data_IF_683219924651
#
_entry.id   IF_683219924651
#
_cell.length_a   1.000
_cell.length_b   1.000
_cell.length_c   1.000
_cell.angle_alpha   90.00
_cell.angle_beta   90.00
_cell.angle_gamma   90.00
#
_symmetry.space_group_name_H-M   'P 1'
#
loop_
_entity.id
_entity.type
_entity.pdbx_description
1 polymer ?
#
# COMPACT_ATOMS: atom_id res chain seq x y z
N UNK A 1 57.90 -0.91 33.60
CA UNK A 1 56.35 -0.79 33.84
C UNK A 1 55.34 -0.29 33.14
N UNK A 2 55.72 1.19 32.67
CA UNK A 2 54.82 1.52 31.52
C UNK A 2 54.52 0.52 30.18
N UNK A 3 55.19 0.14 29.92
CA UNK A 3 55.06 -1.06 28.96
C UNK A 3 53.71 -1.65 28.87
N UNK A 4 53.02 -2.73 30.41
CA UNK A 4 52.71 -3.42 30.36
C UNK A 4 51.10 -2.75 30.49
N UNK A 5 50.94 -1.46 30.97
CA UNK A 5 49.75 -0.77 31.45
C UNK A 5 49.47 -0.11 29.90
N UNK A 6 50.12 -0.33 29.35
CA UNK A 6 49.65 0.32 27.16
C UNK A 6 49.06 -0.51 26.79
N UNK A 7 49.61 -2.16 26.95
CA UNK A 7 49.19 -2.96 26.72
C UNK A 7 47.81 -3.75 27.02
N UNK A 8 47.56 -3.36 28.46
CA UNK A 8 46.03 -3.95 28.90
C UNK A 8 45.24 -3.06 28.31
N UNK A 9 45.79 -1.81 28.29
CA UNK A 9 44.47 -0.48 27.72
C UNK A 9 43.76 -0.58 26.06
N UNK A 10 44.99 -1.42 25.71
CA UNK A 10 44.85 -1.39 24.29
C UNK A 10 44.01 -2.88 23.77
N UNK A 11 44.18 -4.06 24.91
CA UNK A 11 42.99 -5.23 25.42
C UNK A 11 41.96 -5.55 25.54
N UNK A 12 41.78 -3.97 26.48
CA UNK A 12 40.35 -4.05 26.99
C UNK A 12 39.35 -3.37 25.96
N UNK A 13 39.84 -2.10 25.61
CA UNK A 13 39.39 -1.61 24.16
C UNK A 13 39.26 -2.37 23.19
N UNK A 14 39.63 -3.48 22.27
CA UNK A 14 39.77 -3.88 21.71
C UNK A 14 38.65 -5.38 22.10
N UNK A 15 38.71 -5.39 23.08
CA UNK A 15 37.39 -6.71 23.81
C UNK A 15 36.28 -5.71 23.82
N UNK A 16 36.36 -4.76 24.37
CA UNK A 16 35.16 -3.91 24.29
C UNK A 16 34.04 -3.51 23.00
N UNK A 17 35.03 -3.10 21.84
CA UNK A 17 34.37 -2.90 20.08
C UNK A 17 33.73 -4.52 20.21
N UNK A 18 34.55 -5.70 20.17
CA UNK A 18 34.06 -6.54 19.83
C UNK A 18 32.45 -7.02 20.54
N UNK A 19 32.66 -6.65 21.80
CA UNK A 19 31.56 -7.19 22.19
C UNK A 19 30.34 -6.30 21.87
N UNK A 20 30.32 -4.31 22.15
CA UNK A 20 29.18 -3.98 21.17
C UNK A 20 29.11 -4.15 19.44
N UNK A 21 29.82 -4.56 18.82
CA UNK A 21 29.64 -5.27 17.37
C UNK A 21 29.11 -6.43 17.47
N UNK A 22 29.22 -7.13 18.29
CA UNK A 22 28.44 -8.12 18.49
C UNK A 22 26.63 -7.92 18.84
N UNK A 23 26.68 -7.37 20.14
CA UNK A 23 25.34 -6.71 20.22
C UNK A 23 24.50 -6.23 19.20
N UNK A 24 25.08 -5.63 18.66
CA UNK A 24 24.59 -4.90 17.56
C UNK A 24 23.91 -5.50 16.01
N UNK A 25 24.72 -6.59 16.12
CA UNK A 25 24.11 -7.97 14.91
C UNK A 25 22.94 -8.62 15.29
N UNK A 26 22.99 -8.86 16.97
CA UNK A 26 21.85 -9.51 17.42
C UNK A 26 20.64 -8.65 17.61
N UNK A 27 20.64 -7.12 17.82
CA UNK A 27 19.57 -6.38 18.05
C UNK A 27 19.23 -5.95 16.13
N UNK A 28 20.32 -6.06 15.12
CA UNK A 28 19.80 -5.93 13.78
C UNK A 28 19.15 -7.07 13.08
N UNK A 29 19.55 -8.47 13.81
CA UNK A 29 18.90 -9.23 13.13
C UNK A 29 17.61 -9.65 13.88
N UNK A 30 17.05 -9.14 14.83
CA UNK A 30 15.75 -8.74 15.57
C UNK A 30 14.86 -8.15 15.01
N UNK A 31 15.19 -7.57 14.01
CA UNK A 31 14.43 -6.32 13.23
C UNK A 31 14.04 -7.11 11.58
N UNK A 32 14.42 -8.02 11.62
CA UNK A 32 13.90 -9.19 10.72
C UNK A 32 12.24 -9.35 10.79
N UNK A 33 11.57 -9.06 9.66
CA UNK A 33 10.33 -9.74 9.58
C UNK A 33 10.54 -11.01 9.75
N UNK A 34 8.78 -10.91 10.76
CA UNK A 34 8.85 -12.73 11.70
C UNK A 34 8.97 -13.52 10.10
N UNK A 35 9.78 -14.69 10.45
CA UNK A 35 10.20 -15.82 9.06
C UNK A 35 8.67 -16.31 8.46
N UNK A 36 7.24 -15.90 8.88
CA UNK A 36 5.89 -16.49 8.57
C UNK A 36 5.63 -15.13 7.96
N UNK A 37 5.89 -13.74 7.94
CA UNK A 37 5.65 -12.65 6.80
C UNK A 37 5.49 -12.75 5.43
N UNK A 38 5.69 -13.96 4.61
CA UNK A 38 5.85 -14.18 3.76
C UNK A 38 4.25 -15.53 3.08
N UNK A 39 3.79 -15.77 4.32
CA UNK A 39 3.11 -16.89 3.44
C UNK A 39 1.21 -16.74 3.74
N UNK A 40 0.99 -15.50 4.39
CA UNK A 40 -0.60 -15.00 3.98
C UNK A 40 -0.78 -13.89 2.95
N UNK A 41 -0.38 -14.16 1.62
CA UNK A 41 -1.00 -13.48 0.88
C UNK A 41 -2.03 -13.39 0.56
N UNK A 42 -2.84 -12.55 0.83
CA UNK A 42 -3.97 -12.05 0.56
C UNK A 42 -5.16 -12.37 -0.40
N UNK A 43 -6.01 -12.82 -0.38
CA UNK A 43 -6.79 -13.62 -1.65
C UNK A 43 -8.35 -12.96 -1.26
N UNK A 44 -8.66 -12.89 -2.78
CA UNK A 44 -9.92 -11.66 -2.58
C UNK A 44 -10.62 -12.63 -4.04
N UNK A 45 -11.59 -13.30 -3.44
CA UNK A 45 -12.67 -14.49 -4.18
C UNK A 45 -13.06 -13.19 -5.35
N UNK A 46 -13.02 -12.97 -6.63
CA UNK A 46 -13.45 -12.22 -7.89
C UNK A 46 -13.82 -12.66 -8.96
N UNK A 47 -14.51 -14.53 -8.80
CA UNK A 47 -15.01 -14.82 -9.93
C UNK A 47 -16.20 -14.16 -10.33
N UNK A 48 -16.59 -13.04 -10.02
CA UNK A 48 -18.21 -12.24 -9.70
C UNK A 48 -18.05 -11.26 -10.42
N UNK A 49 -16.69 -10.97 -10.68
CA UNK A 49 -16.83 -10.05 -11.31
C UNK A 49 -16.30 -9.50 -12.78
N UNK A 50 -16.94 -9.00 -13.90
CA UNK A 50 -16.97 -9.08 -14.92
C UNK A 50 -15.82 -8.23 -15.74
N UNK A 51 -14.99 -8.68 -16.99
CA UNK A 51 -14.54 -7.58 -17.12
C UNK A 51 -15.42 -5.89 -17.40
N UNK A 52 -14.67 -4.91 -17.03
CA UNK A 52 -15.15 -3.53 -17.15
C UNK A 52 -15.91 -3.13 -16.16
N UNK A 53 -15.65 -4.45 -15.01
CA UNK A 53 -16.41 -4.03 -13.74
C UNK A 53 -15.05 -3.47 -12.36
N UNK A 54 -15.60 -2.86 -11.42
CA UNK A 54 -14.62 -3.00 -10.32
C UNK A 54 -15.51 -3.20 -8.91
N UNK A 55 -14.51 -3.55 -7.83
CA UNK A 55 -14.88 -3.77 -6.23
C UNK A 55 -14.31 -2.85 -5.55
N UNK A 56 -15.27 -2.13 -4.78
CA UNK A 56 -14.64 -0.98 -4.00
C UNK A 56 -13.87 -2.20 -2.49
N UNK A 57 -13.42 -0.84 -2.15
CA UNK A 57 -12.45 -1.39 -0.61
C UNK A 57 -13.61 -2.61 -0.17
N UNK A 58 -13.42 -3.22 0.58
CA UNK A 58 -14.25 -3.99 1.59
C UNK A 58 -14.72 -3.19 2.91
N UNK A 59 -15.63 -3.02 3.44
CA UNK A 59 -16.19 -2.35 4.37
C UNK A 59 -15.51 -2.74 5.68
N UNK A 60 -14.61 -2.88 6.33
CA UNK A 60 -13.85 -3.88 7.33
C UNK A 60 -13.27 -2.67 7.83
N UNK A 61 -13.89 -2.03 9.43
CA UNK A 61 -13.51 -1.26 9.96
C UNK A 61 -11.85 -1.54 10.16
N UNK A 62 -11.46 -2.59 10.73
CA UNK A 62 -10.89 -3.07 11.60
C UNK A 62 -9.28 -2.46 10.90
N UNK A 63 -8.92 -2.22 9.40
CA UNK A 63 -8.07 -2.46 8.65
C UNK A 63 -7.59 -0.79 8.34
N UNK A 64 -6.64 -0.50 8.46
CA UNK A 64 -6.18 0.84 7.80
C UNK A 64 -5.51 1.49 6.52
N UNK A 65 -5.85 0.44 5.81
CA UNK A 65 -6.00 0.22 4.57
C UNK A 65 -6.33 -1.28 3.39
N UNK A 66 -6.82 -0.96 2.73
CA UNK A 66 -7.72 -1.99 1.76
C UNK A 66 -7.71 -1.66 0.14
N UNK A 67 -7.96 -2.69 -0.33
CA UNK A 67 -7.70 -2.63 -1.82
C UNK A 67 -8.85 -2.15 -2.94
N UNK A 68 -8.77 -1.31 -4.28
CA UNK A 68 -9.42 -1.22 -5.17
C UNK A 68 -9.27 -2.12 -6.25
N UNK A 69 -10.31 -2.80 -6.62
CA UNK A 69 -10.14 -4.01 -7.44
C UNK A 69 -10.61 -3.76 -8.78
N UNK A 70 -9.62 -3.87 -9.89
CA UNK A 70 -10.46 -3.34 -11.30
C UNK A 70 -9.98 -4.66 -12.05
N UNK A 71 -11.49 -5.17 -12.88
CA UNK A 71 -11.11 -6.03 -13.84
C UNK A 71 -11.34 -4.99 -15.12
N UNK A 72 -10.62 -5.02 -15.65
CA UNK A 72 -9.98 -4.56 -16.65
C UNK A 72 -10.76 -5.06 -17.95
N UNK A 73 -11.16 -4.27 -19.07
CA UNK A 73 -12.12 -4.34 -20.21
C UNK A 73 -11.08 -5.16 -21.19
N UNK A 74 -10.19 -5.16 -21.12
CA UNK A 74 -8.99 -6.55 -21.73
C UNK A 74 -8.80 -7.31 -20.93
N UNK A 75 -9.40 -7.57 -20.03
CA UNK A 75 -9.63 -8.93 -19.05
C UNK A 75 -8.48 -9.06 -18.06
N UNK A 76 -7.67 -7.63 -18.08
CA UNK A 76 -6.54 -7.93 -17.25
C UNK A 76 -7.35 -7.12 -15.45
N UNK A 77 -6.40 -7.75 -14.80
CA UNK A 77 -7.00 -6.92 -13.31
C UNK A 77 -6.04 -6.28 -13.01
N UNK A 78 -6.18 -5.26 -11.79
CA UNK A 78 -5.38 -3.98 -11.15
C UNK A 78 -6.04 -4.07 -10.18
N UNK A 79 -5.35 -3.97 -9.26
CA UNK A 79 -5.09 -3.30 -7.55
C UNK A 79 -4.95 -2.60 -7.29
N UNK A 80 -5.07 -1.13 -6.74
CA UNK A 80 -4.65 -0.24 -6.17
C UNK A 80 -5.04 -0.19 -4.27
N UNK A 81 -3.81 -0.42 -3.72
CA UNK A 81 -3.80 0.02 -2.21
C UNK A 81 -4.00 1.81 -1.97
N UNK A 82 -5.35 1.56 -0.89
CA UNK A 82 -6.17 2.48 -0.64
C UNK A 82 -6.07 2.89 0.94
N UNK A 83 -5.82 3.90 0.98
CA UNK A 83 -5.66 3.92 2.67
C UNK A 83 -7.35 4.24 3.27
N UNK A 84 -7.86 3.82 4.38
CA UNK A 84 -8.58 3.79 5.11
C UNK A 84 -9.13 4.75 6.48
N UNK A 85 -10.41 5.49 6.44
CA UNK A 85 -9.93 6.50 7.62
C UNK A 85 -11.86 6.35 8.15
N UNK A 86 -12.11 5.70 9.05
CA UNK A 86 -13.41 5.43 9.52
C UNK A 86 -14.14 4.75 8.32
N UNK A 87 -13.35 3.16 7.58
CA UNK A 87 -14.11 3.20 6.20
C UNK A 87 -14.51 3.17 5.51
N UNK A 88 -14.14 4.43 4.97
CA UNK A 88 -13.96 5.20 4.05
C UNK A 88 -12.50 5.06 3.15
N UNK A 89 -12.64 5.60 1.84
CA UNK A 89 -11.20 5.78 1.43
C UNK A 89 -10.79 7.67 1.33
N UNK A 90 -9.40 7.45 2.15
CA UNK A 90 -8.80 8.87 2.82
C UNK A 90 -7.88 9.06 1.45
N UNK A 91 -9.10 10.07 0.87
CA UNK A 91 -8.70 10.60 -0.16
C UNK A 91 -7.40 11.86 0.12
N UNK A 92 -6.01 11.77 -0.24
CA UNK A 92 -4.91 12.42 -0.21
C UNK A 92 -5.25 13.81 -0.64
N UNK A 93 -4.71 15.00 0.22
CA UNK A 93 -4.23 16.39 -0.66
C UNK A 93 -3.38 15.89 -1.94
N UNK A 94 -2.09 15.52 -1.55
CA UNK A 94 -0.90 15.20 -2.13
C UNK A 94 -0.21 13.57 -2.44
N UNK A 95 -0.48 13.56 -0.94
CA UNK A 95 0.17 11.84 -0.92
C UNK A 95 -0.56 10.78 0.46
N UNK A 96 -0.67 9.62 -0.42
CA UNK A 96 -1.35 9.05 -0.01
C UNK A 96 -0.74 7.87 1.39
N UNK A 97 0.37 8.41 1.99
CA UNK A 97 1.04 8.28 3.49
C UNK A 97 0.48 9.54 4.18
N UNK A 98 -0.19 10.53 3.89
CA UNK A 98 0.05 12.20 4.58
C UNK A 98 -1.14 11.94 5.64
N UNK A 99 -0.75 12.78 6.60
CA UNK A 99 -1.62 13.42 7.22
C UNK A 99 -2.94 14.06 6.78
N UNK A 100 -3.02 14.56 5.41
CA UNK A 100 -4.11 15.20 4.89
C UNK A 100 -4.48 14.96 3.94
N UNK A 101 -5.78 14.23 4.62
CA UNK A 101 -6.87 13.45 3.25
C UNK A 101 -8.57 13.80 4.09
N UNK A 102 -9.35 13.95 2.97
CA UNK A 102 -10.94 13.54 3.13
C UNK A 102 -11.55 12.45 2.93
N UNK A 103 -12.66 12.03 3.90
CA UNK A 103 -12.41 10.60 3.65
C UNK A 103 -13.81 10.70 2.56
N UNK A 104 -14.14 9.27 1.96
CA UNK A 104 -14.82 9.04 0.56
C UNK A 104 -15.45 7.69 0.42
N UNK A 105 -16.59 8.12 0.78
CA UNK A 105 -17.32 6.77 0.58
C UNK A 105 -17.62 5.89 -0.29
N UNK A 106 -17.41 6.86 -1.66
CA UNK A 106 -18.09 7.13 -3.03
C UNK A 106 -16.63 6.85 -4.13
N UNK A 107 -15.32 6.09 -3.77
CA UNK A 107 -14.64 6.11 -4.27
C UNK A 107 -13.88 4.87 -5.50
N UNK A 108 -13.74 5.83 -6.85
CA UNK A 108 -13.64 4.69 -7.84
C UNK A 108 -13.87 4.71 -9.18
N UNK A 109 -13.77 4.00 -10.15
CA UNK A 109 -14.09 4.67 -11.78
C UNK A 109 -15.76 5.03 -11.68
N UNK A 110 -16.69 4.79 -11.02
CA UNK A 110 -18.22 5.14 -11.09
C UNK A 110 -18.30 5.19 -9.65
N UNK A 111 -19.47 6.25 -8.88
CA UNK A 111 -20.25 6.42 -8.38
C UNK A 111 -21.16 5.13 -7.30
N UNK A 112 -21.01 3.54 -7.63
CA UNK A 112 -20.98 2.47 -6.92
C UNK A 112 -20.25 1.54 -7.99
N UNK A 113 -19.69 0.40 -6.42
CA UNK A 113 -19.11 -0.79 -7.39
C UNK A 113 -20.46 -1.26 -8.71
N UNK A 114 -19.75 -1.97 -9.45
CA UNK A 114 -19.85 -2.40 -11.31
C UNK A 114 -19.58 -1.99 -11.93
N UNK A 115 -19.63 -1.82 -12.84
CA UNK A 115 -19.73 -1.65 -14.58
C UNK A 115 -18.90 0.14 -14.58
N UNK A 116 -17.97 0.37 -15.01
CA UNK A 116 -17.18 0.98 -15.93
C UNK A 116 -17.09 1.49 -17.33
N UNK A 117 -16.95 2.49 -17.67
CA UNK A 117 -16.52 3.02 -18.77
C UNK A 117 -15.38 3.04 -19.36
N UNK A 118 -14.04 2.25 -20.32
CA UNK A 118 -13.02 2.25 -20.72
C UNK A 118 -12.10 3.26 -20.67
N UNK A 119 -12.37 4.52 -20.66
CA UNK A 119 -11.96 5.52 -20.60
C UNK A 119 -11.83 6.92 -18.62
N UNK A 120 -13.04 5.80 -17.94
CA UNK A 120 -13.07 6.31 -16.48
C UNK A 120 -11.81 6.63 -16.28
N UNK A 121 -12.36 7.64 -15.22
CA UNK A 121 -10.85 7.96 -14.04
C UNK A 121 -11.61 7.52 -12.70
N UNK A 122 -10.18 7.37 -11.80
CA UNK A 122 -10.22 7.11 -10.46
C UNK A 122 -10.94 8.17 -9.51
N UNK A 123 -11.76 8.35 -9.19
CA UNK A 123 -12.17 9.50 -8.35
C UNK A 123 -12.89 9.30 -7.35
N UNK A 124 -13.40 10.14 -6.18
CA UNK A 124 -14.08 10.69 -5.71
C UNK A 124 -15.73 11.45 -5.75
N UNK A 125 -16.82 10.37 -6.18
CA UNK A 125 -18.15 11.27 -6.73
C UNK A 125 -18.68 11.90 -5.71
N UNK A 126 -18.46 11.78 -4.83
CA UNK A 126 -18.79 13.30 -3.52
C UNK A 126 -18.53 14.33 -4.00
N UNK A 127 -19.00 15.48 -3.60
CA UNK A 127 -18.48 16.84 -3.55
C UNK A 127 -17.08 16.71 -2.27
N UNK A 128 -16.33 17.72 -2.56
CA UNK A 128 -15.09 17.67 -1.73
C UNK A 128 -15.43 18.47 -0.26
N UNK A 129 -15.05 18.70 0.76
CA UNK A 129 -15.27 19.74 1.73
C UNK A 129 -14.83 21.01 1.02
N UNK A 130 -15.17 22.17 1.95
CA UNK A 130 -14.30 23.19 1.20
C UNK A 130 -13.18 23.84 1.27
N UNK A 131 -12.56 24.40 0.53
CA UNK A 131 -11.01 24.22 0.62
C UNK A 131 -9.97 23.16 -0.53
N UNK A 132 -11.18 22.01 -0.35
CA UNK A 132 -10.73 20.99 -1.39
C UNK A 132 -11.09 20.75 -2.42
N UNK A 133 -10.18 20.33 -2.98
CA UNK A 133 -10.39 20.01 -4.96
C UNK A 133 -10.45 18.48 -5.45
N UNK A 134 -11.10 18.21 -6.44
CA UNK A 134 -11.51 16.67 -6.34
C UNK A 134 -10.32 16.29 -7.48
N UNK A 135 -9.85 14.89 -6.96
CA UNK A 135 -9.00 14.06 -7.12
C UNK A 135 -9.15 13.53 -8.29
N UNK A 136 -8.15 13.16 -9.36
CA UNK A 136 -8.43 12.31 -10.29
C UNK A 136 -7.09 11.56 -10.76
N UNK A 137 -7.11 10.15 -10.98
CA UNK A 137 -6.42 9.11 -11.66
C UNK A 137 -6.93 8.76 -12.61
N UNK A 138 -6.56 8.17 -13.91
CA UNK A 138 -6.62 7.27 -14.79
C UNK A 138 -6.40 5.77 -14.35
N UNK A 139 -7.16 4.92 -14.76
CA UNK A 139 -7.33 3.47 -14.58
C UNK A 139 -5.62 3.06 -14.41
N UNK A 140 -4.77 3.68 -15.05
CA UNK A 140 -3.63 2.74 -14.64
C UNK A 140 -2.76 3.26 -13.11
N UNK A 141 -3.76 4.05 -12.47
CA UNK A 141 -3.40 4.70 -11.37
C UNK A 141 -2.58 6.20 -11.18
N UNK A 142 -2.17 7.12 -12.77
CA UNK A 142 -1.59 7.99 -12.31
C UNK A 142 -2.44 8.79 -12.54
N UNK A 143 -2.16 10.28 -11.62
CA UNK A 143 -2.39 11.48 -11.38
C UNK A 143 -2.76 12.17 -12.48
N UNK A 144 -3.96 12.47 -12.59
CA UNK A 144 -4.30 13.71 -13.84
C UNK A 144 -4.66 15.11 -13.02
N UNK A 145 -4.41 15.25 -11.89
CA UNK A 145 -4.09 16.41 -11.50
C UNK A 145 -3.16 17.29 -11.92
N UNK A 146 -3.26 18.25 -12.90
CA UNK A 146 -2.17 18.98 -13.54
C UNK A 146 -2.60 20.50 -12.59
N UNK A 147 -3.07 20.87 -11.54
CA UNK A 147 -2.79 21.97 -10.80
C UNK A 147 -1.95 21.86 -9.36
N UNK A 148 -1.90 20.89 -8.70
CA UNK A 148 -1.11 20.11 -7.84
C UNK A 148 -0.79 18.87 -8.14
N UNK A 149 0.60 18.60 -7.95
CA UNK A 149 1.30 17.04 -8.01
C UNK A 149 0.03 16.30 -7.02
N UNK A 150 -0.16 15.54 -6.94
CA UNK A 150 -0.49 14.58 -5.89
C UNK A 150 0.14 12.79 -6.61
N UNK A 151 0.19 12.34 -5.75
CA UNK A 151 0.90 10.86 -5.94
C UNK A 151 -0.21 10.02 -6.63
N UNK A 152 0.33 9.24 -7.54
CA UNK A 152 0.09 8.18 -7.94
C UNK A 152 -0.74 6.96 -7.18
N UNK A 153 -1.51 6.29 -7.70
CA UNK A 153 -1.92 5.22 -6.77
C UNK A 153 -1.12 4.26 -6.85
N UNK A 154 -1.10 3.51 -5.58
CA UNK A 154 0.01 2.73 -5.48
C UNK A 154 -0.63 0.85 -5.75
N UNK A 155 0.38 0.83 -7.01
CA UNK A 155 -0.76 -0.52 -7.91
C UNK A 155 0.21 -1.97 -6.64
N UNK A 156 -0.67 -2.24 -6.67
CA UNK A 156 -0.38 -3.57 -5.97
C UNK A 156 -0.29 -5.12 -6.56
N UNK A 157 0.98 -5.91 -6.56
CA UNK A 157 0.86 -6.94 -8.13
C UNK A 157 -0.36 -7.93 -7.67
N UNK A 158 -0.67 -8.24 -8.75
CA UNK A 158 -1.75 -9.48 -8.57
C UNK A 158 -1.61 -10.38 -9.18
N UNK A 159 -1.40 -11.71 -8.98
CA UNK A 159 -1.90 -13.13 -9.63
C UNK A 159 -3.34 -13.44 -9.59
N UNK A 160 -3.82 -14.08 -10.72
CA UNK A 160 -4.77 -15.01 -10.46
C UNK A 160 -4.67 -16.72 -10.83
N UNK A 161 -5.26 -16.65 -9.56
CA UNK A 161 -5.51 -18.19 -9.05
C UNK A 161 -6.35 -18.87 -9.72
N UNK A 162 -6.65 -20.58 -9.95
CA UNK A 162 -7.28 -21.38 -10.40
C UNK A 162 -8.67 -21.22 -9.18
N UNK A 163 -9.83 -20.82 -9.99
CA UNK A 163 -11.02 -20.61 -8.86
C UNK A 163 -11.13 -19.36 -8.51
N UNK A 164 -10.63 -18.55 -9.58
CA UNK A 164 -11.44 -17.13 -9.56
C UNK A 164 -10.59 -16.74 -8.30
N UNK A 165 -9.75 -16.46 -8.06
CA UNK A 165 -9.32 -15.80 -6.70
C UNK A 165 -8.01 -14.79 -7.32
N UNK A 166 -7.91 -13.64 -6.83
CA UNK A 166 -6.81 -12.71 -6.99
C UNK A 166 -5.92 -12.89 -5.75
N UNK A 167 -4.65 -13.16 -5.99
CA UNK A 167 -3.87 -12.98 -5.18
C UNK A 167 -3.27 -11.82 -4.57
N UNK A 168 -3.43 -10.78 -3.97
CA UNK A 168 -2.33 -9.86 -3.28
C UNK A 168 -0.90 -9.93 -2.97
N UNK A 169 -0.15 -8.73 -3.77
CA UNK A 169 1.30 -8.84 -3.19
C UNK A 169 2.38 -9.67 -4.03
N UNK A 170 1.84 -11.02 -4.45
CA UNK A 170 2.95 -11.94 -5.22
C UNK A 170 2.87 -11.85 -6.96
N UNK A 171 4.42 -11.31 -6.61
CA UNK A 171 5.05 -11.18 -8.07
C UNK A 171 5.03 -11.91 -8.48
N UNK A 172 5.23 -12.59 -10.02
CA UNK A 172 4.84 -13.53 -10.94
C UNK A 172 6.55 -14.37 -10.59
#
# INVERSE_FOLDING_TARGET
MRARRKWLVVAALTLSAVGVFGLARLLGGAMGLPANAGEQLERIDVSHLPPGHFAGPPATQARSWSYLILHMHDGSFRAFAVRLEDGRVAVPERFWGGNTAYPCESFGPAPTPGAFPPDAAIECHLPPPAGWRHRRWDLQGRSLNREVVVEDLYEVPVHLEAGGFLVLGKSI
#
